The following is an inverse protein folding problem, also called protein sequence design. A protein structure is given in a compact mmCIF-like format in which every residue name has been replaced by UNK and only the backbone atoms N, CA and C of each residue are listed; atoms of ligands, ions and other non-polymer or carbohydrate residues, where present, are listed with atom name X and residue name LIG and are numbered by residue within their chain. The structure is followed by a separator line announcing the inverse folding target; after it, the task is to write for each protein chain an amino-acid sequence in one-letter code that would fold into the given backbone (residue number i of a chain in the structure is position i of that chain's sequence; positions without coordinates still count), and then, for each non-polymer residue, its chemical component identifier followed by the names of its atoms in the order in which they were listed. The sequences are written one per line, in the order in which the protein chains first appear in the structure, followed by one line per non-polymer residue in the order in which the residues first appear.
data_IF_911967682435
#
_entry.id   IF_911967682435
#
_cell.length_a   1.000
_cell.length_b   1.000
_cell.length_c   1.000
_cell.angle_alpha   90.00
_cell.angle_beta   90.00
_cell.angle_gamma   90.00
#
_symmetry.space_group_name_H-M   'P 1'
#
loop_
_entity.id
_entity.type
_entity.pdbx_description
1 polymer ?
#
# COMPACT_ATOMS: atom_id res chain seq x y z
N UNK A 1 5.06 6.96 11.44
CA UNK A 1 4.20 6.06 10.62
C UNK A 1 2.83 6.70 10.45
N UNK A 2 2.55 6.59 9.18
CA UNK A 2 1.32 7.02 8.79
C UNK A 2 0.69 5.55 7.57
N UNK A 3 -0.77 5.72 7.68
CA UNK A 3 -1.69 4.77 6.87
C UNK A 3 -1.27 5.55 4.96
N UNK A 4 -1.39 4.56 4.06
CA UNK A 4 -1.23 4.93 2.48
C UNK A 4 -2.59 5.97 2.55
N UNK A 5 -3.52 5.45 2.94
CA UNK A 5 -4.63 6.48 2.52
C UNK A 5 -4.29 7.68 3.21
N UNK A 6 -2.96 8.22 4.47
CA UNK A 6 -3.44 9.65 4.59
C UNK A 6 -1.74 9.94 4.40
N UNK A 7 -1.00 9.66 3.75
CA UNK A 7 0.01 9.62 2.94
C UNK A 7 -0.16 10.81 1.52
N UNK A 8 1.46 11.67 1.59
CA UNK A 8 0.20 12.68 0.17
C UNK A 8 0.88 11.81 -1.16
N UNK A 9 0.54 12.57 -2.22
CA UNK A 9 0.75 11.30 -3.63
C UNK A 9 2.06 12.23 -3.54
N UNK A 10 2.78 11.28 -4.27
CA UNK A 10 4.41 11.20 -4.30
C UNK A 10 5.37 10.97 -2.98
N UNK A 11 4.67 10.71 -2.05
CA UNK A 11 5.21 10.14 -1.30
C UNK A 11 6.19 8.75 -0.95
N UNK A 12 6.97 8.30 -1.32
CA UNK A 12 7.68 7.47 -0.79
C UNK A 12 7.99 6.92 0.71
N UNK A 13 7.51 5.76 0.59
CA UNK A 13 7.94 4.96 2.18
C UNK A 13 7.84 3.43 2.15
N UNK A 14 8.36 2.89 3.05
CA UNK A 14 8.59 1.41 3.13
C UNK A 14 7.45 0.89 3.73
N UNK A 15 6.84 0.10 3.43
CA UNK A 15 5.62 -1.03 4.16
C UNK A 15 6.18 -1.84 4.94
N UNK A 16 5.74 -1.27 6.39
CA UNK A 16 6.41 -1.63 7.64
C UNK A 16 5.53 -2.87 8.31
N UNK A 17 3.97 -2.73 7.84
CA UNK A 17 2.94 -3.73 8.31
C UNK A 17 2.16 -3.65 7.39
N UNK A 18 0.90 -4.75 7.14
CA UNK A 18 -0.29 -4.70 7.11
C UNK A 18 -1.52 -4.89 8.18
N UNK A 19 -2.25 -3.87 8.94
CA UNK A 19 -2.89 -3.96 9.60
C UNK A 19 -4.47 -4.69 9.15
N UNK A 20 -4.47 -6.19 9.60
CA UNK A 20 -5.36 -6.93 8.66
C UNK A 20 -5.67 -8.64 9.87
N UNK A 21 -6.53 -8.79 10.06
CA UNK A 21 -6.47 -9.86 10.49
C UNK A 21 -7.43 -11.03 9.67
N UNK A 22 -7.78 -10.54 8.42
CA UNK A 22 -8.02 -11.30 7.22
C UNK A 22 -7.02 -11.79 6.30
N UNK A 23 -6.67 -13.25 6.46
CA UNK A 23 -5.67 -13.77 5.86
C UNK A 23 -5.54 -13.81 4.62
N UNK A 24 -6.65 -14.15 3.98
CA UNK A 24 -7.24 -14.17 2.21
C UNK A 24 -6.71 -12.83 1.75
N UNK A 25 -7.27 -11.65 2.67
CA UNK A 25 -6.80 -10.32 1.55
C UNK A 25 -4.74 -10.03 2.04
N UNK A 26 -4.40 -10.65 2.66
CA UNK A 26 -2.84 -10.42 3.24
C UNK A 26 -2.42 -11.34 2.08
N UNK A 27 -2.48 -12.43 1.70
CA UNK A 27 -2.18 -13.66 0.80
C UNK A 27 -2.38 -12.61 -0.69
N UNK A 28 -3.70 -12.02 -0.75
CA UNK A 28 -3.74 -11.49 -1.92
C UNK A 28 -2.81 -10.01 -2.02
N UNK A 29 -2.41 -9.39 -1.16
CA UNK A 29 -1.74 -8.26 -1.17
C UNK A 29 -0.43 -8.62 -1.70
N UNK A 30 0.24 -9.77 -0.30
CA UNK A 30 1.91 -10.77 -0.62
C UNK A 30 1.90 -10.52 -2.34
N UNK A 31 0.64 -11.58 -2.44
CA UNK A 31 1.06 -12.18 -3.79
C UNK A 31 1.14 -10.85 -5.15
N UNK A 32 0.39 -9.52 -4.91
CA UNK A 32 0.59 -8.20 -5.46
C UNK A 32 1.76 -7.83 -5.42
N UNK A 33 3.18 -7.81 -4.16
CA UNK A 33 4.37 -7.50 -4.27
C UNK A 33 4.01 -6.32 -2.88
N UNK A 34 3.06 -6.49 -2.46
CA UNK A 34 2.27 -5.35 -1.07
C UNK A 34 3.17 -5.81 0.18
N UNK A 35 3.78 -6.12 0.86
CA UNK A 35 4.32 -6.92 2.19
C UNK A 35 5.46 -6.06 2.42
N UNK A 36 5.54 -6.45 3.66
CA UNK A 36 6.85 -5.88 4.56
C UNK A 36 7.90 -5.38 3.88
N UNK A 37 8.97 -4.41 4.26
CA UNK A 37 9.84 -4.39 3.63
C UNK A 37 10.06 -3.79 2.17
N UNK A 38 9.01 -3.58 1.86
CA UNK A 38 8.99 -3.17 0.62
C UNK A 38 9.23 -1.77 0.42
N UNK A 39 9.48 -1.47 -0.90
CA UNK A 39 9.73 0.59 -1.16
C UNK A 39 8.31 0.79 -1.71
N UNK A 40 7.36 1.53 -1.64
CA UNK A 40 6.91 2.02 -2.49
C UNK A 40 6.67 3.59 -2.59
N UNK A 41 5.67 3.82 -3.64
CA UNK A 41 5.77 5.43 -3.82
C UNK A 41 3.94 5.10 -4.26
N UNK A 42 3.54 6.28 -3.76
CA UNK A 42 2.08 6.60 -3.40
C UNK A 42 1.88 7.93 -5.46
N UNK A 43 1.07 7.26 -6.28
CA UNK A 43 1.17 7.96 -7.64
C UNK A 43 -0.17 8.68 -7.35
N UNK A 44 -1.51 8.13 -6.90
CA UNK A 44 -2.73 8.72 -7.10
C UNK A 44 -3.61 8.36 -5.59
N UNK A 45 -4.04 9.03 -5.44
CA UNK A 45 -5.30 8.82 -4.39
C UNK A 45 -6.86 8.34 -4.79
N UNK A 46 -7.08 9.13 -5.83
CA UNK A 46 -8.61 9.41 -6.14
C UNK A 46 -8.72 9.22 -7.86
N UNK A 47 -9.31 8.62 -8.57
CA UNK A 47 -10.86 8.02 -8.08
C UNK A 47 -10.21 6.46 -7.50
N UNK A 48 -9.20 6.48 -7.15
CA UNK A 48 -8.31 5.02 -6.83
C UNK A 48 -6.97 5.21 -5.85
N UNK A 49 -6.22 4.31 -5.50
CA UNK A 49 -4.93 4.45 -4.97
C UNK A 49 -4.09 3.89 -5.99
N UNK A 50 -3.16 4.37 -6.71
CA UNK A 50 -2.21 3.66 -7.36
C UNK A 50 -0.61 3.99 -6.43
N UNK A 51 -0.57 2.54 -6.50
CA UNK A 51 1.34 2.76 -5.64
C UNK A 51 2.03 2.11 -7.09
N UNK A 52 3.30 2.71 -6.55
CA UNK A 52 4.48 2.30 -7.82
C UNK A 52 5.53 1.52 -6.25
N UNK A 53 5.62 0.21 -7.15
CA UNK A 53 6.35 -0.98 -6.16
C UNK A 53 7.71 -1.30 -7.40
N UNK A 54 8.64 -1.02 -7.30
CA UNK A 54 9.72 -1.12 -8.13
C UNK A 54 9.61 -0.86 -9.28
N UNK A 55 9.07 -1.49 -10.42
CA UNK A 55 8.76 -1.61 -11.79
C UNK A 55 7.17 -1.55 -11.86
N UNK A 56 6.85 -1.90 -11.02
CA UNK A 56 5.52 -2.52 -11.17
C UNK A 56 4.41 -1.00 -10.57
N UNK A 57 3.19 -1.35 -10.68
CA UNK A 57 1.77 -0.49 -10.15
C UNK A 57 0.63 -1.42 -9.56
N UNK A 58 0.11 -1.02 -8.63
CA UNK A 58 -0.87 -1.92 -7.81
C UNK A 58 -1.71 -1.05 -7.85
N UNK A 59 -3.06 -0.85 -7.97
CA UNK A 59 -4.27 -0.18 -7.68
C UNK A 59 -5.01 -0.36 -6.57
N UNK A 60 -5.42 -0.07 -5.83
CA UNK A 60 -5.90 -0.08 -4.18
C UNK A 60 -7.26 0.51 -4.25
N UNK A 61 -8.49 0.07 -3.37
CA UNK A 61 -9.08 0.30 -2.79
C UNK A 61 -9.20 0.97 -1.99
N UNK A 62 -9.95 2.08 -1.42
CA UNK A 62 -9.89 3.17 0.23
C UNK A 62 -9.46 2.06 1.44
N UNK A 63 -9.97 0.78 1.47
CA UNK A 63 -9.95 -0.08 2.52
C UNK A 63 -8.74 -0.52 3.20
N UNK A 64 -8.22 -1.41 1.79
CA UNK A 64 -7.05 -1.69 1.92
C UNK A 64 -5.81 -0.40 1.66
N UNK A 65 -6.16 0.42 1.14
CA UNK A 65 -5.14 1.42 1.61
C UNK A 65 -5.07 2.18 3.03
N UNK A 66 -6.27 2.58 3.82
CA UNK A 66 -6.21 2.34 5.17
C UNK A 66 -5.51 1.39 6.02
N UNK A 67 -5.42 -0.18 5.62
CA UNK A 67 -4.71 -1.17 6.25
C UNK A 67 -3.22 -1.29 6.04
N UNK A 68 -2.52 -0.51 4.88
CA UNK A 68 -1.46 -0.70 4.41
C UNK A 68 -0.84 0.66 5.43
N UNK A 69 0.49 0.22 6.85
CA UNK A 69 1.55 1.33 7.37
C UNK A 69 2.49 1.17 6.18
N UNK A 70 2.79 2.83 6.46
CA UNK A 70 4.53 2.84 5.87
C UNK A 70 5.02 4.18 6.78
N UNK A 71 6.62 3.94 6.69
CA UNK A 71 7.64 4.62 7.16
C UNK A 71 7.30 6.19 6.74
#
# INVERSE_FOLDING_TARGET
MMTLSTAKIGRKGTILYLKTEDEALTHKLMALGIMPGIDIQLEQKFPSYIIKIGRTRATLDQETAQRIYIQ
#
